data_IF_922921414777
#
_entry.id   IF_922921414777
#
_cell.length_a   1.000
_cell.length_b   1.000
_cell.length_c   1.000
_cell.angle_alpha   90.00
_cell.angle_beta   90.00
_cell.angle_gamma   90.00
#
_symmetry.space_group_name_H-M   'P 1'
#
loop_
_entity.id
_entity.type
_entity.pdbx_description
1 polymer ?
#
# COMPACT_ATOMS: atom_id res chain seq x y z
N UNK A 1 17.11 -81.49 9.11
CA UNK A 1 16.05 -80.72 9.39
C UNK A 1 16.63 -79.23 8.29
N UNK A 2 15.87 -79.18 6.69
CA UNK A 2 15.69 -77.83 6.05
C UNK A 2 14.82 -77.06 6.60
N UNK A 3 15.64 -75.76 6.79
CA UNK A 3 14.35 -74.45 7.33
C UNK A 3 14.21 -74.13 5.90
N UNK A 4 12.86 -74.05 5.70
CA UNK A 4 12.23 -73.03 4.21
C UNK A 4 12.34 -71.81 5.20
N UNK A 5 13.28 -70.62 4.77
CA UNK A 5 12.55 -69.28 4.37
C UNK A 5 11.97 -68.57 3.50
N UNK A 6 11.08 -68.42 3.36
CA UNK A 6 10.06 -67.56 2.53
C UNK A 6 10.28 -66.16 2.57
N UNK A 7 11.01 -65.59 1.27
CA UNK A 7 10.83 -63.92 1.50
C UNK A 7 9.18 -63.12 0.91
N UNK A 8 9.04 -62.46 1.93
CA UNK A 8 8.02 -61.84 1.79
C UNK A 8 8.29 -60.19 1.12
N UNK A 9 8.28 -60.28 -0.43
CA UNK A 9 8.78 -58.95 -0.99
C UNK A 9 7.35 -58.94 -2.32
N UNK A 10 6.29 -58.13 -2.13
CA UNK A 10 5.68 -57.25 -3.24
C UNK A 10 4.40 -56.92 -2.58
N UNK A 11 4.74 -55.72 -2.06
CA UNK A 11 3.35 -54.96 -1.25
C UNK A 11 3.59 -53.36 -1.29
N UNK A 12 4.94 -52.65 -2.02
CA UNK A 12 5.72 -51.52 -2.46
C UNK A 12 4.92 -50.47 -3.01
N UNK A 13 4.62 -51.41 -4.94
CA UNK A 13 4.40 -50.76 -5.57
C UNK A 13 3.11 -50.14 -6.29
N UNK A 14 2.20 -50.78 -5.09
CA UNK A 14 0.83 -50.23 -5.62
C UNK A 14 0.65 -49.08 -4.22
N UNK A 15 1.06 -48.72 -3.73
CA UNK A 15 1.56 -47.69 -2.78
C UNK A 15 1.67 -46.82 -3.40
N UNK A 16 3.29 -46.78 -3.85
CA UNK A 16 3.61 -45.93 -4.51
C UNK A 16 2.81 -45.76 -5.91
N UNK A 17 2.39 -46.12 -6.28
CA UNK A 17 1.43 -45.76 -7.69
C UNK A 17 0.41 -44.85 -7.16
N UNK A 18 -0.47 -45.05 -6.20
CA UNK A 18 -1.61 -44.46 -5.25
C UNK A 18 -0.82 -42.83 -4.85
N UNK A 19 0.26 -43.04 -4.57
CA UNK A 19 1.04 -41.50 -3.88
C UNK A 19 1.56 -40.55 -5.01
N UNK A 20 1.62 -41.23 -5.86
CA UNK A 20 2.09 -40.62 -7.49
C UNK A 20 0.92 -40.09 -8.03
N UNK A 21 -0.14 -40.66 -8.56
CA UNK A 21 -1.38 -40.29 -9.09
C UNK A 21 -1.98 -39.40 -8.04
N UNK A 22 -1.62 -39.37 -6.76
CA UNK A 22 -2.21 -38.27 -5.62
C UNK A 22 -1.33 -36.67 -6.05
N UNK A 23 -0.32 -37.02 -6.03
CA UNK A 23 0.80 -35.80 -6.34
C UNK A 23 1.02 -35.46 -7.62
N UNK A 24 0.60 -35.96 -8.75
CA UNK A 24 0.42 -35.94 -9.63
C UNK A 24 -1.08 -34.69 -10.13
N UNK A 25 -2.08 -35.17 -8.84
CA UNK A 25 -3.07 -34.26 -8.92
C UNK A 25 -3.00 -33.01 -8.17
N UNK A 26 -2.42 -33.35 -7.55
CA UNK A 26 -1.80 -32.40 -6.71
C UNK A 26 -1.16 -30.49 -7.23
N UNK A 27 -0.18 -31.32 -8.25
CA UNK A 27 0.44 -30.54 -8.80
C UNK A 27 -0.44 -29.65 -10.20
N UNK A 28 -1.61 -30.62 -10.71
CA UNK A 28 -2.58 -29.97 -11.95
C UNK A 28 -3.74 -28.71 -11.01
N UNK A 29 -3.78 -29.41 -9.76
CA UNK A 29 -4.73 -28.15 -9.15
C UNK A 29 -3.31 -26.76 -8.67
N UNK A 30 -2.29 -27.49 -8.02
CA UNK A 30 -1.53 -26.11 -7.84
C UNK A 30 -1.55 -25.12 -8.95
N UNK A 31 -1.40 -25.66 -10.23
CA UNK A 31 -0.73 -24.93 -11.44
C UNK A 31 -1.68 -24.13 -11.79
N UNK A 32 -3.17 -25.22 -12.14
CA UNK A 32 -4.85 -24.42 -12.36
C UNK A 32 -4.83 -23.08 -11.42
N UNK A 33 -4.70 -23.30 -10.04
CA UNK A 33 -4.75 -22.34 -8.94
C UNK A 33 -3.66 -21.32 -9.76
N UNK A 34 -2.37 -21.19 -9.63
CA UNK A 34 -1.62 -20.78 -9.89
C UNK A 34 -1.98 -19.62 -11.08
N UNK A 35 -2.66 -20.28 -12.45
CA UNK A 35 -3.12 -19.20 -13.48
C UNK A 35 -4.06 -18.51 -13.19
N UNK A 36 -5.06 -19.13 -12.13
CA UNK A 36 -6.28 -17.97 -11.70
C UNK A 36 -5.72 -16.73 -10.89
N UNK A 37 -4.95 -17.19 -10.15
CA UNK A 37 -4.53 -15.77 -9.33
C UNK A 37 -3.24 -15.10 -10.59
N UNK A 38 -2.61 -15.60 -11.17
CA UNK A 38 -1.87 -14.22 -11.90
C UNK A 38 -3.04 -14.32 -13.34
N UNK A 39 -3.96 -14.42 -13.75
CA UNK A 39 -5.50 -13.92 -14.29
C UNK A 39 -5.87 -12.47 -13.27
N UNK A 40 -6.40 -12.79 -12.01
CA UNK A 40 -6.81 -11.98 -11.04
C UNK A 40 -5.80 -11.05 -10.92
N UNK A 41 -4.72 -11.51 -10.67
CA UNK A 41 -3.59 -10.08 -10.58
C UNK A 41 -3.69 -9.43 -11.65
N UNK A 42 -3.24 -9.79 -12.91
CA UNK A 42 -3.40 -8.81 -13.66
C UNK A 42 -4.54 -8.35 -14.18
N UNK A 43 -5.72 -8.79 -13.93
CA UNK A 43 -7.20 -7.81 -13.56
C UNK A 43 -7.27 -6.74 -12.89
N UNK A 44 -7.03 -7.37 -11.28
CA UNK A 44 -6.13 -5.78 -10.28
C UNK A 44 -5.37 -4.81 -10.87
N UNK A 45 -4.08 -5.13 -11.61
CA UNK A 45 -3.22 -4.47 -11.59
C UNK A 45 -4.14 -3.34 -12.90
N UNK A 46 -4.71 -3.73 -13.86
CA UNK A 46 -5.31 -3.17 -15.09
C UNK A 46 -6.29 -2.28 -14.48
N UNK A 47 -7.47 -2.70 -13.47
CA UNK A 47 -8.19 -1.71 -13.33
C UNK A 47 -7.38 -0.16 -12.23
N UNK A 48 -6.68 -0.90 -11.08
CA UNK A 48 -5.83 0.01 -10.36
C UNK A 48 -5.17 1.09 -11.85
N UNK A 49 -4.47 0.72 -12.64
CA UNK A 49 -3.74 1.61 -13.85
C UNK A 49 -5.13 2.72 -14.54
N UNK A 50 -6.44 1.81 -14.70
CA UNK A 50 -7.77 2.50 -15.33
C UNK A 50 -8.05 3.39 -14.51
N UNK A 51 -8.08 3.27 -13.46
CA UNK A 51 -8.40 4.27 -11.83
C UNK A 51 -7.27 5.33 -12.02
N UNK A 52 -5.97 5.16 -12.10
CA UNK A 52 -4.69 6.15 -11.46
C UNK A 52 -4.58 6.62 -12.98
N UNK A 53 -4.52 5.95 -14.49
CA UNK A 53 -4.37 6.83 -15.27
C UNK A 53 -5.55 6.64 -16.67
N UNK A 54 -6.23 7.64 -16.30
CA UNK A 54 -7.18 7.59 -17.03
C UNK A 54 -6.98 8.40 -18.75
N UNK A 55 -7.28 7.06 -19.49
CA UNK A 55 -7.04 7.48 -21.03
C UNK A 55 -7.32 9.02 -21.55
N UNK A 56 -8.18 8.90 -21.13
CA UNK A 56 -9.29 10.40 -21.27
C UNK A 56 -10.03 11.05 -20.04
N UNK A 57 -9.21 11.67 -19.00
CA UNK A 57 -9.63 12.48 -17.94
C UNK A 57 -10.75 13.38 -18.05
N UNK A 58 -11.50 13.35 -17.33
CA UNK A 58 -13.35 14.08 -17.45
C UNK A 58 -12.21 15.40 -17.67
N UNK A 59 -12.68 15.96 -18.69
CA UNK A 59 -12.21 17.37 -18.58
C UNK A 59 -12.44 18.04 -17.32
N UNK A 60 -11.69 18.34 -16.60
CA UNK A 60 -12.21 19.84 -15.66
C UNK A 60 -13.72 19.28 -14.71
N UNK A 61 -13.98 18.43 -14.14
CA UNK A 61 -14.97 18.00 -13.19
C UNK A 61 -14.65 17.97 -11.24
N UNK A 62 -13.64 17.99 -11.47
CA UNK A 62 -13.24 18.76 -9.73
C UNK A 62 -12.48 20.35 -10.03
N UNK A 63 -13.28 20.97 -9.82
CA UNK A 63 -13.22 22.51 -9.25
C UNK A 63 -13.05 22.21 -7.85
N UNK A 64 -11.52 22.59 -6.90
CA UNK A 64 -11.26 22.60 -5.41
C UNK A 64 -12.66 23.09 -4.92
N UNK A 65 -13.80 22.71 -4.20
CA UNK A 65 -14.53 23.48 -3.73
C UNK A 65 -13.88 24.50 -2.63
N UNK A 66 -13.70 25.34 -3.03
CA UNK A 66 -13.99 26.85 -2.31
C UNK A 66 -15.06 26.67 -1.50
N UNK A 67 -14.72 26.62 -0.58
CA UNK A 67 -15.95 26.90 0.94
C UNK A 67 -16.23 28.24 0.42
N UNK A 68 -17.58 28.50 -0.46
CA UNK A 68 -18.04 29.55 -0.75
C UNK A 68 -19.70 29.37 0.59
N UNK A 69 -19.40 29.97 1.33
CA UNK A 69 -21.04 30.23 1.92
C UNK A 69 -21.33 31.21 1.82
N UNK A 70 -22.46 30.44 0.21
CA UNK A 70 -23.58 30.87 -0.27
C UNK A 70 -24.90 30.54 0.03
N UNK A 71 -25.47 31.28 0.91
CA UNK A 71 -26.45 30.96 1.68
C UNK A 71 -27.73 31.90 1.22
N UNK A 72 -28.69 30.75 0.21
CA UNK A 72 -29.63 30.63 -0.37
C UNK A 72 -30.53 29.41 -1.10
N UNK A 73 -30.98 28.42 -0.86
CA UNK A 73 -32.06 27.84 -1.46
C UNK A 73 -32.83 26.43 -1.11
N UNK A 74 -33.50 25.78 -0.28
CA UNK A 74 -33.24 24.56 0.16
C UNK A 74 -34.76 23.81 -0.03
N UNK A 75 -34.23 23.76 -1.79
CA UNK A 75 -35.29 23.11 -2.14
C UNK A 75 -34.97 21.97 -3.40
N UNK A 76 -34.22 20.93 -3.23
CA UNK A 76 -33.01 19.87 -4.77
C UNK A 76 -32.11 19.35 -3.82
N UNK A 77 -32.54 18.37 -3.41
CA UNK A 77 -30.76 17.48 -2.87
C UNK A 77 -30.85 16.54 -3.67
N UNK A 78 -29.76 16.71 -4.33
CA UNK A 78 -29.29 15.44 -4.95
C UNK A 78 -28.38 14.80 -3.99
N UNK A 79 -28.47 13.03 -3.96
CA UNK A 79 -27.80 12.21 -2.82
C UNK A 79 -26.12 12.52 -3.62
N UNK A 80 -25.65 13.62 -2.96
CA UNK A 80 -24.11 13.56 -3.31
C UNK A 80 -24.08 13.84 -1.91
N UNK A 81 -23.30 11.92 -1.70
CA UNK A 81 -22.83 11.93 -0.47
C UNK A 81 -21.45 11.93 -0.70
N UNK A 82 -20.81 13.50 -0.67
CA UNK A 82 -19.61 13.50 -0.15
C UNK A 82 -19.08 13.04 0.74
N UNK A 83 -18.57 11.84 0.71
CA UNK A 83 -17.53 11.50 1.45
C UNK A 83 -16.93 12.19 1.74
N UNK A 84 -16.11 12.78 2.98
CA UNK A 84 -15.43 13.66 3.27
C UNK A 84 -13.54 12.39 2.82
N UNK A 85 -13.26 12.94 2.07
CA UNK A 85 -12.27 12.72 1.56
C UNK A 85 -11.39 12.62 3.08
N UNK A 86 -10.30 11.88 3.40
CA UNK A 86 -9.52 11.31 4.41
C UNK A 86 -7.90 11.70 4.03
N UNK A 87 -7.40 12.79 4.40
CA UNK A 87 -5.54 12.63 3.53
C UNK A 87 -4.99 12.01 4.44
N UNK A 88 -4.11 10.95 4.25
CA UNK A 88 -3.73 10.19 5.00
C UNK A 88 -2.62 10.84 5.35
N UNK A 89 -1.79 11.53 4.64
CA UNK A 89 -0.79 12.35 4.51
C UNK A 89 -1.09 13.11 6.29
N UNK A 90 -2.14 13.67 6.42
CA UNK A 90 -2.74 14.59 7.21
C UNK A 90 -2.42 13.24 8.37
N UNK A 91 -3.30 11.93 8.24
CA UNK A 91 -3.43 11.54 9.35
C UNK A 91 -1.92 11.06 10.06
N UNK A 92 -1.00 10.92 8.97
CA UNK A 92 0.13 10.21 9.12
C UNK A 92 0.87 11.84 9.74
N UNK A 93 0.69 12.73 9.67
CA UNK A 93 1.11 13.87 10.07
C UNK A 93 0.25 14.03 11.55
N UNK A 94 -0.59 14.15 11.99
CA UNK A 94 -1.02 14.11 13.11
C UNK A 94 -1.29 12.78 14.13
N UNK A 95 -0.44 11.90 13.85
CA UNK A 95 -0.42 10.58 14.27
C UNK A 95 0.92 10.61 14.82
N UNK A 96 2.06 11.11 14.00
CA UNK A 96 3.98 10.92 14.14
C UNK A 96 3.66 9.75 13.25
N UNK A 97 2.88 9.06 12.84
CA UNK A 97 3.73 8.36 11.96
C UNK A 97 4.82 7.80 10.95
N UNK A 98 5.42 9.23 10.58
CA UNK A 98 6.53 9.33 10.30
C UNK A 98 7.67 8.47 11.15
N UNK A 99 7.59 9.28 12.10
CA UNK A 99 8.71 8.62 13.04
C UNK A 99 8.26 6.90 13.58
N UNK A 100 7.01 6.23 13.26
CA UNK A 100 6.88 5.23 13.41
C UNK A 100 7.42 3.83 13.18
N UNK A 101 8.68 4.10 13.71
CA UNK A 101 9.97 2.73 13.70
C UNK A 101 9.39 1.13 14.18
N UNK A 102 10.17 0.35 13.46
CA UNK A 102 10.18 -0.98 13.75
C UNK A 102 10.96 -1.24 14.97
N UNK A 103 12.15 -0.28 15.39
CA UNK A 103 12.89 -0.58 16.57
C UNK A 103 12.08 0.32 17.45
N UNK A 104 11.14 1.23 17.17
CA UNK A 104 10.58 1.98 18.44
C UNK A 104 9.68 1.69 18.87
N UNK A 105 10.20 0.99 20.36
CA UNK A 105 9.31 0.71 21.51
C UNK A 105 8.22 1.42 21.82
N UNK A 106 8.27 2.30 21.65
CA UNK A 106 6.99 3.24 22.21
C UNK A 106 6.33 3.71 20.92
N UNK A 107 6.82 3.29 19.55
CA UNK A 107 5.58 3.51 18.57
C UNK A 107 4.74 1.94 18.41
N UNK A 108 3.40 2.95 18.66
CA UNK A 108 2.00 2.08 18.37
C UNK A 108 2.03 1.44 17.29
N UNK A 109 1.64 0.02 17.35
CA UNK A 109 1.02 -0.68 15.49
C UNK A 109 0.88 -0.27 14.44
N UNK A 110 -0.28 0.47 15.01
CA UNK A 110 -0.82 1.33 14.03
C UNK A 110 -0.23 2.25 13.17
N UNK A 111 0.31 2.95 13.61
CA UNK A 111 1.21 3.98 12.86
C UNK A 111 2.05 3.58 12.16
N UNK A 112 2.82 2.30 12.50
CA UNK A 112 3.87 1.81 11.68
C UNK A 112 3.16 0.84 10.61
N UNK A 113 2.14 0.27 10.80
CA UNK A 113 0.93 -0.54 9.45
C UNK A 113 0.80 0.77 8.92
N UNK A 114 0.50 1.94 9.27
CA UNK A 114 -0.04 2.96 8.09
C UNK A 114 1.32 3.67 7.49
N UNK A 115 2.45 3.71 8.36
CA UNK A 115 3.46 4.29 7.43
C UNK A 115 3.64 3.00 6.45
N UNK A 116 3.84 2.25 6.67
CA UNK A 116 4.71 0.81 5.85
C UNK A 116 3.66 1.14 4.85
N UNK A 117 2.08 1.01 5.48
CA UNK A 117 1.34 0.87 3.84
C UNK A 117 1.52 1.95 2.77
N UNK A 118 1.31 3.53 3.27
CA UNK A 118 1.54 4.39 2.32
C UNK A 118 2.65 4.34 1.95
N UNK A 119 3.64 4.10 2.75
CA UNK A 119 5.23 4.09 2.14
C UNK A 119 5.18 2.96 0.74
N UNK A 120 4.40 1.87 1.05
CA UNK A 120 4.41 0.88 -0.12
C UNK A 120 3.93 1.33 -0.99
N UNK A 121 2.58 1.73 -0.86
CA UNK A 121 1.45 2.34 -2.55
C UNK A 121 2.42 3.39 -3.09
N UNK A 122 2.69 4.31 -2.31
CA UNK A 122 3.40 5.70 -2.94
C UNK A 122 4.56 4.90 -3.79
N UNK A 123 5.24 4.08 -3.44
CA UNK A 123 6.03 3.24 -4.36
C UNK A 123 5.53 2.62 -5.45
N UNK A 124 4.23 2.04 -5.36
CA UNK A 124 3.66 1.25 -6.42
C UNK A 124 3.04 2.16 -7.20
N UNK A 125 2.39 3.04 -6.94
CA UNK A 125 2.18 4.30 -7.90
C UNK A 125 3.19 4.87 -8.60
N UNK A 126 4.32 5.15 -7.60
CA UNK A 126 5.65 6.33 -8.75
C UNK A 126 6.15 5.22 -9.86
N UNK A 127 6.23 3.51 -9.15
CA UNK A 127 6.42 2.72 -10.47
C UNK A 127 5.69 2.92 -11.88
N UNK A 128 4.22 3.02 -10.92
CA UNK A 128 3.22 2.28 -12.58
C UNK A 128 3.41 3.76 -13.34
N UNK A 129 3.40 4.71 -12.62
CA UNK A 129 3.90 6.05 -13.18
C UNK A 129 5.06 5.89 -14.30
N UNK A 130 6.03 5.76 -13.70
CA UNK A 130 7.23 5.64 -14.64
C UNK A 130 7.26 4.75 -15.86
N UNK A 131 6.36 3.34 -15.91
CA UNK A 131 6.08 2.44 -16.68
C UNK A 131 4.87 3.87 -17.67
N UNK A 132 4.14 4.18 -17.46
CA UNK A 132 3.04 4.41 -18.21
C UNK A 132 3.70 5.89 -19.28
N UNK A 133 4.78 6.80 -17.95
CA UNK A 133 5.58 7.80 -19.14
C UNK A 133 6.49 7.40 -19.76
N UNK A 134 7.28 6.21 -19.67
CA UNK A 134 8.44 5.40 -20.39
C UNK A 134 7.13 4.96 -21.79
N UNK A 135 5.97 4.41 -21.59
CA UNK A 135 5.36 4.30 -22.81
C UNK A 135 5.20 5.26 -23.61
N UNK A 136 4.37 6.08 -22.87
CA UNK A 136 4.31 7.41 -23.68
C UNK A 136 5.14 8.01 -24.63
N UNK A 137 6.48 8.20 -23.90
CA UNK A 137 7.90 8.50 -24.23
C UNK A 137 8.04 7.80 -25.48
N UNK A 138 7.61 6.53 -25.61
CA UNK A 138 8.57 5.51 -26.18
C UNK A 138 7.56 5.48 -27.73
N UNK A 139 6.19 5.57 -27.57
CA UNK A 139 5.35 5.66 -28.82
C UNK A 139 5.49 7.43 -29.32
N UNK A 140 5.59 8.10 -28.70
CA UNK A 140 6.43 9.49 -29.01
C UNK A 140 7.38 9.50 -30.13
N UNK A 141 7.97 8.68 -29.62
CA UNK A 141 9.48 8.79 -30.61
C UNK A 141 9.60 7.66 -31.47
N UNK A 142 8.89 6.83 -31.44
CA UNK A 142 8.27 5.64 -32.37
C UNK A 142 7.63 6.61 -33.58
N UNK A 143 6.07 7.24 -33.29
CA UNK A 143 5.83 8.30 -33.85
C UNK A 143 6.71 9.24 -34.82
N UNK A 144 7.54 9.81 -34.03
CA UNK A 144 8.25 10.82 -34.97
C UNK A 144 9.42 10.28 -35.50
N UNK A 145 9.96 9.03 -35.34
CA UNK A 145 10.99 8.67 -36.18
C UNK A 145 10.17 7.56 -37.85
N UNK A 146 9.02 7.20 -36.98
CA UNK A 146 8.58 5.93 -38.19
C UNK A 146 9.00 4.97 -37.98
N UNK A 147 9.54 4.46 -36.66
CA UNK A 147 9.77 3.55 -35.96
C UNK A 147 11.31 3.12 -36.79
N UNK A 148 11.92 3.87 -36.82
CA UNK A 148 13.75 3.58 -37.04
C UNK A 148 14.11 4.07 -36.17
N UNK A 149 14.83 2.88 -35.54
CA UNK A 149 15.37 3.04 -34.61
C UNK A 149 16.68 3.86 -34.34
N UNK A 150 17.59 3.74 -35.55
CA UNK A 150 18.52 4.58 -35.74
C UNK A 150 18.72 5.85 -35.89
N UNK A 151 17.94 6.51 -35.32
CA UNK A 151 17.22 7.78 -35.01
C UNK A 151 16.66 8.35 -34.01
N UNK A 152 16.68 6.97 -33.15
CA UNK A 152 16.45 7.54 -31.36
C UNK A 152 17.70 8.22 -31.25
N UNK A 153 17.18 9.55 -30.02
CA UNK A 153 18.31 10.28 -29.63
C UNK A 153 19.31 9.21 -28.55
N UNK A 154 20.23 9.29 -28.04
CA UNK A 154 20.89 8.90 -27.42
C UNK A 154 20.59 8.36 -26.03
N UNK A 155 20.20 7.37 -25.19
CA UNK A 155 20.02 6.72 -23.90
C UNK A 155 19.92 7.90 -22.82
N UNK A 156 21.25 8.83 -22.69
CA UNK A 156 21.10 9.35 -21.72
C UNK A 156 20.34 10.92 -21.82
N UNK A 157 19.90 10.88 -23.33
CA UNK A 157 18.69 12.22 -23.77
C UNK A 157 17.50 11.69 -23.41
N UNK A 158 17.45 10.40 -23.63
CA UNK A 158 16.14 9.27 -23.39
C UNK A 158 16.06 9.32 -21.87
N UNK A 159 16.92 9.22 -20.59
CA UNK A 159 16.58 9.35 -19.53
C UNK A 159 16.63 10.83 -19.19
N UNK A 160 17.11 12.05 -19.54
CA UNK A 160 16.83 13.06 -19.30
C UNK A 160 15.35 13.52 -19.54
N UNK A 161 14.97 13.22 -20.75
CA UNK A 161 13.64 13.85 -20.83
C UNK A 161 12.68 13.07 -20.30
N UNK A 162 12.73 11.25 -19.90
CA UNK A 162 12.00 10.91 -18.93
C UNK A 162 11.92 11.38 -17.52
N UNK A 163 13.00 11.47 -17.09
CA UNK A 163 13.48 12.60 -15.80
C UNK A 163 12.59 13.62 -15.46
N UNK A 164 12.43 14.52 -16.82
CA UNK A 164 11.78 15.65 -17.14
C UNK A 164 9.90 15.47 -16.77
N UNK A 165 9.81 14.64 -18.13
CA UNK A 165 8.40 13.88 -17.82
C UNK A 165 7.62 13.66 -16.58
N UNK A 166 8.25 12.65 -15.67
CA UNK A 166 8.47 11.94 -14.91
C UNK A 166 8.03 13.03 -13.66
N UNK A 167 9.09 14.12 -13.48
CA UNK A 167 8.93 15.05 -12.51
C UNK A 167 8.17 16.22 -12.73
N UNK A 168 7.55 16.32 -13.47
CA UNK A 168 6.43 17.35 -14.41
C UNK A 168 4.81 16.74 -14.08
N UNK A 169 5.05 15.34 -14.26
CA UNK A 169 3.44 14.94 -14.04
C UNK A 169 3.39 14.93 -12.14
N UNK A 170 4.92 14.18 -11.50
CA UNK A 170 4.74 13.80 -10.11
C UNK A 170 5.96 14.20 -9.66
N UNK A 171 6.11 15.45 -9.10
CA UNK A 171 7.39 16.00 -8.81
C UNK A 171 7.78 15.20 -7.14
N UNK A 172 6.63 14.72 -6.47
CA UNK A 172 6.99 13.60 -5.36
C UNK A 172 7.43 12.78 -5.68
N UNK A 173 7.21 11.94 -6.72
CA UNK A 173 7.84 10.34 -6.82
C UNK A 173 9.27 10.65 -7.27
N UNK A 174 9.89 12.15 -7.87
CA UNK A 174 11.08 12.09 -8.15
C UNK A 174 12.09 12.04 -7.24
N UNK A 175 11.63 12.79 -5.66
CA UNK A 175 12.44 13.09 -4.82
C UNK A 175 12.41 11.91 -3.47
N UNK A 176 10.77 10.56 -3.99
CA UNK A 176 10.30 9.54 -3.10
C UNK A 176 11.76 8.50 -2.81
N UNK A 177 12.44 7.88 -3.44
CA UNK A 177 13.07 7.23 -3.53
C UNK A 177 14.25 7.69 -2.63
N UNK A 178 14.50 8.82 -2.60
CA UNK A 178 15.69 9.80 -1.97
C UNK A 178 15.29 9.52 -0.84
N UNK A 179 13.92 10.23 -0.34
CA UNK A 179 13.17 10.26 0.89
C UNK A 179 13.37 8.69 1.52
N UNK A 180 13.01 7.90 0.62
CA UNK A 180 13.04 6.73 1.20
C UNK A 180 13.95 6.00 1.78
N UNK A 181 15.30 6.24 1.09
CA UNK A 181 16.90 5.85 1.43
C UNK A 181 16.95 6.39 2.51
N UNK A 182 16.68 7.86 2.96
CA UNK A 182 17.34 8.20 4.16
C UNK A 182 15.87 8.46 4.95
N UNK A 183 15.24 7.59 5.24
CA UNK A 183 14.29 6.91 6.06
C UNK A 183 13.60 7.79 6.17
N UNK A 184 13.21 8.78 5.47
CA UNK A 184 11.97 9.96 5.33
C UNK A 184 12.65 11.14 6.11
N UNK A 185 13.77 11.76 6.20
CA UNK A 185 14.14 12.80 7.00
C UNK A 185 12.85 13.65 7.62
N UNK A 186 13.01 14.51 8.67
CA UNK A 186 11.93 15.50 8.80
C UNK A 186 12.07 16.82 8.14
N UNK A 187 11.85 16.52 6.96
CA UNK A 187 11.85 17.85 5.99
C UNK A 187 10.24 17.79 5.52
N UNK A 188 9.93 18.81 5.44
CA UNK A 188 8.84 19.41 4.30
C UNK A 188 8.46 18.50 3.11
N UNK A 189 9.63 17.87 2.57
CA UNK A 189 9.53 17.79 1.22
C UNK A 189 9.20 16.01 1.31
N UNK A 190 9.94 15.46 2.52
CA UNK A 190 9.91 14.03 2.09
C UNK A 190 8.74 13.57 3.57
N UNK A 191 8.37 14.40 4.67
CA UNK A 191 7.03 14.06 5.02
C UNK A 191 6.42 15.22 5.01
N UNK A 192 5.57 15.28 3.64
CA UNK A 192 4.79 16.13 3.79
C UNK A 192 3.05 15.98 4.78
N UNK A 193 2.25 17.44 4.83
CA UNK A 193 1.55 17.41 5.96
C UNK A 193 0.06 17.06 5.00
N UNK A 194 0.35 16.68 4.08
CA UNK A 194 -0.75 16.73 3.09
C UNK A 194 -0.38 16.01 1.83
N UNK A 195 -1.49 15.35 1.22
CA UNK A 195 -1.19 14.32 -0.25
C UNK A 195 -0.14 15.72 -1.17
N UNK A 196 0.95 14.67 -1.36
CA UNK A 196 1.93 15.43 -2.32
C UNK A 196 1.30 14.77 -3.66
N UNK A 197 1.06 14.18 -4.23
CA UNK A 197 0.56 13.44 -5.43
C UNK A 197 -0.23 14.95 -6.45
N UNK A 198 -0.14 15.27 -7.60
CA UNK A 198 -0.47 16.44 -8.23
C UNK A 198 -2.01 15.41 -8.21
N UNK A 199 -2.06 14.33 -8.93
CA UNK A 199 -2.99 13.13 -9.70
C UNK A 199 -3.97 12.83 -8.11
N UNK A 200 -5.26 13.31 -8.01
CA UNK A 200 -5.87 12.94 -6.72
C UNK A 200 -6.37 11.75 -6.86
N UNK A 201 -6.29 10.77 -7.91
CA UNK A 201 -6.67 9.76 -7.54
C UNK A 201 -5.68 8.81 -7.08
N UNK A 202 -4.55 9.36 -6.80
CA UNK A 202 -3.40 8.68 -6.17
C UNK A 202 -3.98 9.07 -4.79
N UNK A 203 -3.99 10.18 -4.39
CA UNK A 203 -4.60 10.12 -2.56
C UNK A 203 -5.88 9.74 -2.47
N UNK A 204 -6.06 9.69 -3.25
CA UNK A 204 -7.56 8.43 -2.91
C UNK A 204 -7.02 6.86 -2.97
N UNK A 205 -6.33 6.69 -3.63
CA UNK A 205 -5.53 5.02 -3.74
C UNK A 205 -4.97 4.95 -2.90
N UNK A 206 -4.67 5.68 -1.90
CA UNK A 206 -3.69 5.85 -0.39
C UNK A 206 -4.68 5.63 0.35
N UNK A 207 -5.97 5.71 0.48
CA UNK A 207 -7.12 5.76 1.32
C UNK A 207 -7.14 4.43 1.72
N UNK A 208 -7.24 3.49 0.88
CA UNK A 208 -6.67 1.72 0.96
C UNK A 208 -6.16 1.06 2.34
N UNK A 209 -5.19 2.01 2.96
CA UNK A 209 -4.47 1.73 4.20
C UNK A 209 -5.42 1.78 5.09
N UNK A 210 -6.23 2.75 5.40
CA UNK A 210 -7.43 2.91 6.22
C UNK A 210 -8.36 1.21 6.03
N UNK A 211 -8.48 0.76 5.19
CA UNK A 211 -9.56 -0.80 4.88
C UNK A 211 -8.90 -2.01 5.76
N UNK A 212 -9.78 -2.20 6.53
CA UNK A 212 -9.17 -3.28 7.55
C UNK A 212 -8.49 -4.46 7.09
N UNK A 213 -8.95 -4.87 6.00
CA UNK A 213 -8.58 -5.89 5.12
C UNK A 213 -6.94 -5.74 4.81
N UNK A 214 -6.73 -4.48 4.22
CA UNK A 214 -5.11 -3.97 4.03
C UNK A 214 -4.96 -4.02 4.95
N UNK A 215 -4.92 -3.30 6.07
CA UNK A 215 -4.05 -3.24 7.40
C UNK A 215 -4.20 -4.60 8.42
N UNK A 216 -4.91 -5.56 8.09
CA UNK A 216 -4.49 -7.09 8.41
C UNK A 216 -3.49 -7.46 8.06
N UNK A 217 -3.48 -7.47 6.49
CA UNK A 217 -2.22 -7.74 5.70
C UNK A 217 -0.62 -7.38 5.95
N UNK A 218 -1.08 -6.28 6.07
CA UNK A 218 0.19 -5.64 6.92
C UNK A 218 0.38 -5.96 7.96
N UNK A 219 -0.80 -5.97 9.27
CA UNK A 219 0.02 -6.21 10.70
C UNK A 219 0.58 -7.53 10.43
N UNK A 220 0.06 -8.67 9.82
CA UNK A 220 0.87 -9.79 9.65
C UNK A 220 2.04 -10.19 9.11
N UNK A 221 2.28 -9.02 7.98
CA UNK A 221 3.57 -9.04 7.29
C UNK A 221 4.62 -8.47 8.61
N UNK A 222 4.05 -7.84 9.26
CA UNK A 222 5.07 -6.87 10.32
C UNK A 222 5.16 -7.51 11.49
N UNK A 223 4.12 -8.74 11.86
CA UNK A 223 4.56 -9.58 12.54
C UNK A 223 3.59 -8.97 14.13
N UNK A 224 2.89 -8.07 14.00
CA UNK A 224 2.15 -7.84 14.71
C UNK A 224 1.02 -8.68 15.26
N UNK A 225 0.50 -9.29 14.80
CA UNK A 225 -0.67 -10.29 14.77
C UNK A 225 -0.06 -11.70 13.92
N UNK A 226 -0.41 -13.33 15.04
CA UNK A 226 -0.60 -13.96 13.62
C UNK A 226 -1.08 -14.16 12.57
N UNK A 227 -0.61 -15.42 11.45
CA UNK A 227 -1.23 -15.67 10.76
C UNK A 227 -2.96 -15.85 10.69
N UNK A 228 -3.00 -16.21 11.26
CA UNK A 228 -4.90 -16.95 11.99
C UNK A 228 -5.44 -15.79 12.35
N UNK A 229 -4.70 -14.41 12.53
CA UNK A 229 -5.07 -12.95 13.32
C UNK A 229 -6.53 -12.52 12.54
N UNK A 230 -6.91 -11.64 13.28
CA UNK A 230 -7.75 -10.40 12.96
C UNK A 230 -7.17 -9.20 13.67
N UNK A 231 -6.69 -8.23 12.68
CA UNK A 231 -6.79 -6.46 13.30
C UNK A 231 -7.99 -6.25 13.73
N UNK A 232 -8.43 -6.13 14.82
CA UNK A 232 -9.52 -5.45 15.19
C UNK A 232 -9.51 -4.13 15.86
N UNK A 233 -10.06 -3.01 15.19
CA UNK A 233 -10.27 -2.31 15.31
C UNK A 233 -9.30 -0.88 16.36
N UNK A 234 -8.51 0.02 15.57
CA UNK A 234 -7.26 0.60 15.87
C UNK A 234 -7.95 2.22 15.48
N UNK A 235 -8.49 2.17 14.28
CA UNK A 235 -8.93 3.52 13.66
C UNK A 235 -10.41 3.90 14.48
N UNK A 236 -11.04 2.72 14.58
CA UNK A 236 -12.49 3.45 15.90
C UNK A 236 -12.12 4.17 16.98
N UNK A 237 -11.13 5.79 16.66
CA UNK A 237 -11.11 6.91 17.48
C UNK A 237 -12.89 7.37 18.33
N UNK A 238 -13.92 6.87 17.83
CA UNK A 238 -14.76 7.83 17.82
C UNK A 238 -15.74 7.37 19.12
N UNK A 239 -15.33 5.99 19.25
CA UNK A 239 -16.09 5.12 20.70
C UNK A 239 -16.07 5.44 21.95
N UNK A 240 -14.37 6.26 22.25
CA UNK A 240 -14.26 6.46 23.49
C UNK A 240 -15.10 7.78 24.24
N UNK A 241 -16.23 8.19 23.56
CA UNK A 241 -16.88 9.18 24.15
C UNK A 241 -17.42 9.13 25.63
N UNK A 242 -16.72 9.10 27.06
CA UNK A 242 -17.07 8.83 28.27
C UNK A 242 -17.35 7.75 28.68
N UNK A 243 -16.88 7.17 29.76
CA UNK A 243 -17.39 7.07 31.11
C UNK A 243 -16.64 7.39 31.90
N UNK A 244 -16.88 8.40 33.35
CA UNK A 244 -16.29 8.90 34.04
C UNK A 244 -16.27 8.20 35.05
N UNK A 245 -15.32 7.52 35.50
CA UNK A 245 -15.10 6.60 37.05
C UNK A 245 -14.59 7.35 37.52
N UNK A 246 -15.37 7.66 38.77
CA UNK A 246 -15.04 8.67 39.69
C UNK A 246 -14.16 7.52 40.71
N UNK A 247 -13.12 7.37 41.27
CA UNK A 247 -13.10 6.99 42.63
C UNK A 247 -11.50 7.32 43.20
N UNK A 248 -12.15 8.48 44.17
CA UNK A 248 -11.53 8.06 45.98
C UNK A 248 -9.57 8.35 45.63
N UNK A 249 -9.58 9.45 46.44
CA UNK A 249 -8.28 9.58 46.69
C UNK A 249 -8.17 8.62 47.96
N UNK A 250 -6.83 8.73 48.36
CA UNK A 250 -6.42 8.36 49.93
C UNK A 250 -4.80 8.52 49.87
N UNK A 251 -4.65 9.24 50.65
CA UNK A 251 -3.30 9.48 51.29
C UNK A 251 -2.26 8.23 51.39
N UNK A 252 -1.21 8.06 51.32
CA UNK A 252 0.21 8.65 52.38
C UNK A 252 1.56 7.89 51.93
N UNK A 253 2.18 8.41 52.80
CA UNK A 253 3.85 8.44 52.82
C UNK A 253 4.95 8.24 52.07
N UNK A 254 5.77 9.41 51.78
CA UNK A 254 7.61 9.29 52.02
C UNK A 254 8.35 8.36 52.32
N UNK A 255 8.96 8.25 51.32
CA UNK A 255 10.39 7.61 51.51
C UNK A 255 11.74 8.89 50.56
N UNK A 256 12.26 9.06 51.34
CA UNK A 256 13.69 9.79 50.64
C UNK A 256 14.68 8.80 50.45
N UNK A 257 15.05 8.72 49.10
CA UNK A 257 16.45 8.01 49.18
C UNK A 257 17.49 9.20 47.88
N UNK A 258 18.59 9.57 48.26
CA UNK A 258 20.03 9.97 47.44
C UNK A 258 20.36 9.03 46.82
N UNK A 259 20.65 8.76 45.28
CA UNK A 259 21.87 8.31 44.67
C UNK A 259 22.47 8.71 43.66
N UNK A 260 23.75 9.03 43.49
CA UNK A 260 24.47 9.68 42.32
C UNK A 260 25.17 8.68 41.84
N UNK A 261 24.52 8.77 40.61
CA UNK A 261 26.23 8.44 39.34
C UNK A 261 25.41 9.66 38.43
#
# INVERSE_FOLDING_TARGET
RSSSSTPTASSSSAADRAEIEQLKTQVELSEKGKKEFERAATHGTLLIDAQLFPRNPPAQLWTPSTNTTDTTNPEDTPLSSSSTFVDVFTVMDETNSWEARPTSFTAKPEYQILRSCVLELSLDYCTRLSGHKTQEFLDELFAATGGDESKYPPLSEMEASLKEKFGSAEPFCVIFDTCLAQDFPSTNDCQPTTCPFQNEATCRYLTACFDDTIATEYAKALKFIPEDGKYQDVFDTDKQTSQPTASNSQTDESAKKTGAW
#
